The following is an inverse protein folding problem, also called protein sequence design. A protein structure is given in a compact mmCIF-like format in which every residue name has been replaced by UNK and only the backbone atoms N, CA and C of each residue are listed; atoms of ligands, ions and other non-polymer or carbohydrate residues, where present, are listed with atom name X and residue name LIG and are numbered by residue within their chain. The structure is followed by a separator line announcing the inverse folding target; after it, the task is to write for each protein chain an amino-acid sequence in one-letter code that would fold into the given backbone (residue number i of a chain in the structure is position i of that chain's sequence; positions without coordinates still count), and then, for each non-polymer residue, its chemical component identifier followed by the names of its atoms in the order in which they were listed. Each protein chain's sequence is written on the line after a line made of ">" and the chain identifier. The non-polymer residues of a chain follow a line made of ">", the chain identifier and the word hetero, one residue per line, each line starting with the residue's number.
data_IF_481266761618
#
_entry.id   IF_481266761618
#
_cell.length_a   1.000
_cell.length_b   1.000
_cell.length_c   1.000
_cell.angle_alpha   90.00
_cell.angle_beta   90.00
_cell.angle_gamma   90.00
#
_symmetry.space_group_name_H-M   'P 1'
#
loop_
_entity.id
_entity.type
_entity.pdbx_description
1 polymer ?
#
# COMPACT_ATOMS: atom_id res chain seq x y z
N UNK A 1 9.06 -13.73 -12.29
CA UNK A 1 8.54 -14.68 -12.84
C UNK A 1 9.21 -15.54 -13.19
N UNK A 2 10.19 -16.27 -13.73
CA UNK A 2 10.90 -17.66 -13.71
C UNK A 2 10.78 -17.89 -12.12
N UNK A 3 11.62 -17.04 -11.33
CA UNK A 3 11.90 -17.13 -9.59
C UNK A 3 10.94 -17.74 -9.01
N UNK A 4 9.63 -16.67 -9.22
CA UNK A 4 8.72 -17.15 -7.95
C UNK A 4 7.87 -18.47 -8.69
N UNK A 5 7.46 -18.81 -9.97
CA UNK A 5 7.39 -19.96 -10.34
C UNK A 5 8.04 -20.96 -9.86
N UNK A 6 9.41 -21.13 -9.63
CA UNK A 6 10.81 -21.84 -9.08
C UNK A 6 10.26 -21.60 -7.14
N UNK A 7 10.17 -21.09 -6.80
CA UNK A 7 9.68 -21.10 -5.05
C UNK A 7 8.56 -21.49 -4.95
N UNK A 8 7.23 -21.16 -5.96
CA UNK A 8 5.95 -22.02 -5.61
C UNK A 8 6.12 -23.13 -6.10
N UNK A 9 7.16 -23.41 -6.74
CA UNK A 9 7.29 -25.41 -7.05
C UNK A 9 8.03 -26.01 -5.61
N UNK A 10 8.86 -25.44 -5.25
CA UNK A 10 9.47 -25.91 -4.03
C UNK A 10 8.95 -26.14 -2.99
N UNK A 11 7.77 -25.43 -2.56
CA UNK A 11 6.84 -25.09 -1.54
C UNK A 11 5.39 -26.49 -1.61
N UNK A 12 5.71 -26.74 -2.90
CA UNK A 12 4.36 -27.35 -2.88
C UNK A 12 4.82 -29.24 -3.39
N UNK A 13 6.08 -29.52 -3.37
CA UNK A 13 6.15 -30.58 -4.24
C UNK A 13 6.33 -31.92 -3.10
N UNK A 14 5.46 -31.86 -1.76
CA UNK A 14 5.19 -32.45 -0.82
C UNK A 14 4.25 -33.16 -0.95
N UNK A 15 3.07 -32.75 -1.88
CA UNK A 15 1.68 -33.56 -1.83
C UNK A 15 0.63 -33.07 -3.16
N UNK A 16 0.63 -34.15 -3.34
CA UNK A 16 -0.76 -34.80 -4.75
C UNK A 16 -0.47 -34.00 -5.74
N UNK A 17 -0.69 -35.61 -6.87
CA UNK A 17 0.16 -35.15 -8.12
C UNK A 17 -1.49 -34.04 -9.09
N UNK A 18 -2.28 -34.05 -8.28
CA UNK A 18 -3.63 -32.98 -8.50
C UNK A 18 -2.97 -31.49 -8.45
N UNK A 19 -2.26 -30.94 -7.26
CA UNK A 19 -1.64 -30.17 -7.03
C UNK A 19 -0.59 -29.45 -8.10
N UNK A 20 0.36 -30.14 -8.70
CA UNK A 20 1.53 -29.98 -10.00
C UNK A 20 0.45 -29.74 -10.97
N UNK A 21 -0.59 -30.41 -11.36
CA UNK A 21 -1.32 -30.15 -12.62
C UNK A 21 -1.66 -29.18 -12.44
N UNK A 22 -2.39 -28.48 -11.58
CA UNK A 22 -3.44 -27.19 -11.01
C UNK A 22 -1.92 -26.00 -11.39
N UNK A 23 -0.51 -26.63 -10.84
CA UNK A 23 0.45 -25.38 -11.30
C UNK A 23 0.65 -25.37 -12.95
N UNK A 24 1.11 -26.44 -13.08
CA UNK A 24 1.37 -26.35 -14.50
C UNK A 24 0.24 -25.56 -15.36
N UNK A 25 -1.02 -26.27 -15.29
CA UNK A 25 -1.85 -25.00 -15.54
C UNK A 25 -2.06 -23.57 -15.36
N UNK A 26 -1.82 -23.27 -14.49
CA UNK A 26 -1.40 -22.07 -14.48
C UNK A 26 -0.34 -21.24 -15.04
N UNK A 27 0.37 -21.79 -14.83
CA UNK A 27 1.41 -21.59 -15.79
C UNK A 27 1.43 -21.36 -16.98
N UNK A 28 0.86 -21.89 -17.80
CA UNK A 28 0.60 -22.20 -19.09
C UNK A 28 -0.33 -21.39 -19.27
N UNK A 29 -2.09 -21.18 -18.90
CA UNK A 29 -3.19 -20.20 -18.56
C UNK A 29 -2.40 -18.63 -18.63
N UNK A 30 -1.47 -18.43 -17.84
CA UNK A 30 -1.09 -16.80 -17.15
C UNK A 30 0.03 -16.41 -18.57
N UNK A 31 0.89 -17.50 -18.89
CA UNK A 31 1.70 -17.04 -19.99
C UNK A 31 1.08 -16.99 -20.91
N UNK A 32 0.09 -17.86 -21.37
CA UNK A 32 -0.68 -17.88 -22.88
C UNK A 32 -1.38 -16.03 -22.92
N UNK A 33 -2.09 -15.54 -21.48
CA UNK A 33 -2.55 -14.16 -21.55
C UNK A 33 -1.68 -13.23 -21.61
N UNK A 34 -0.50 -13.68 -21.27
CA UNK A 34 0.90 -12.40 -20.98
C UNK A 34 1.01 -12.27 -22.98
N UNK A 35 1.63 -13.36 -23.48
CA UNK A 35 1.73 -13.73 -24.92
C UNK A 35 0.86 -12.44 -25.54
N UNK A 36 -0.59 -13.24 -25.06
CA UNK A 36 -1.54 -12.47 -25.78
C UNK A 36 -1.65 -11.10 -25.99
N UNK A 37 -1.58 -10.52 -24.70
CA UNK A 37 -0.93 -9.02 -24.45
C UNK A 37 0.35 -8.12 -25.12
N UNK A 38 1.07 -8.93 -25.01
CA UNK A 38 2.23 -8.71 -26.06
C UNK A 38 1.97 -8.67 -27.67
N UNK A 39 0.99 -9.42 -28.22
CA UNK A 39 0.38 -9.67 -29.38
C UNK A 39 -0.52 -8.33 -30.08
N UNK A 40 -1.34 -8.22 -28.59
CA UNK A 40 -2.26 -7.16 -28.70
C UNK A 40 -2.43 -6.49 -27.22
N UNK A 41 -2.04 -5.34 -27.04
CA UNK A 41 -2.05 -5.17 -26.00
C UNK A 41 -3.60 -4.42 -25.69
N UNK A 42 -4.87 -4.67 -26.12
CA UNK A 42 -6.17 -4.16 -25.81
C UNK A 42 -6.88 -5.61 -25.32
N UNK A 43 -5.91 -6.99 -25.64
CA UNK A 43 -6.46 -8.07 -25.29
C UNK A 43 -6.61 -8.19 -23.21
N UNK A 44 -7.68 -9.11 -22.72
CA UNK A 44 -7.42 -9.12 -21.62
C UNK A 44 -7.81 -7.82 -20.31
N UNK A 45 -8.56 -6.93 -21.07
CA UNK A 45 -9.19 -5.77 -20.65
C UNK A 45 -7.80 -4.47 -20.56
N UNK A 46 -6.93 -4.51 -21.43
CA UNK A 46 -6.11 -4.09 -21.35
C UNK A 46 -6.08 -2.56 -22.15
N UNK A 47 -4.92 -1.78 -22.23
CA UNK A 47 -3.58 -1.65 -22.34
C UNK A 47 -3.26 -2.11 -20.86
N UNK A 48 -1.79 -3.37 -20.89
CA UNK A 48 -1.64 -3.49 -19.29
C UNK A 48 -1.01 -2.54 -18.50
N UNK A 49 -1.44 -2.74 -16.92
CA UNK A 49 -0.48 -1.77 -16.07
C UNK A 49 -0.09 -2.79 -14.83
N UNK A 50 0.39 -2.53 -14.18
CA UNK A 50 0.69 -3.57 -12.71
C UNK A 50 -0.42 -3.56 -11.82
N UNK A 51 -1.16 -3.08 -12.05
CA UNK A 51 -2.67 -3.93 -11.44
C UNK A 51 -3.70 -4.85 -12.20
N UNK A 52 -3.46 -5.01 -13.47
CA UNK A 52 -4.30 -5.64 -14.70
C UNK A 52 -3.50 -6.77 -14.39
N UNK A 53 -2.01 -6.95 -14.26
CA UNK A 53 -1.19 -7.91 -14.26
C UNK A 53 -1.03 -8.83 -13.27
N UNK A 54 -0.97 -7.99 -12.44
CA UNK A 54 -1.53 -8.63 -10.61
C UNK A 54 -2.79 -9.27 -10.99
N UNK A 55 -3.89 -8.65 -11.25
CA UNK A 55 -5.58 -9.07 -10.96
C UNK A 55 -5.48 -10.62 -12.22
N UNK A 56 -4.52 -10.79 -13.43
CA UNK A 56 -5.04 -11.57 -14.16
C UNK A 56 -4.29 -13.09 -13.46
N UNK A 57 -3.34 -12.71 -12.61
CA UNK A 57 -2.77 -13.45 -12.04
C UNK A 57 -3.43 -14.19 -10.74
N UNK A 58 -4.06 -13.36 -9.94
CA UNK A 58 -4.82 -13.74 -8.97
C UNK A 58 -6.29 -14.49 -9.13
N UNK A 59 -7.25 -14.06 -10.72
CA UNK A 59 -7.93 -14.62 -11.11
C UNK A 59 -7.56 -16.01 -11.65
N UNK A 60 -6.79 -15.91 -12.35
CA UNK A 60 -6.11 -17.70 -12.53
C UNK A 60 -5.84 -18.30 -11.57
N UNK A 61 -4.99 -17.98 -10.57
CA UNK A 61 -4.67 -18.60 -8.72
C UNK A 61 -6.21 -19.20 -8.57
N UNK A 62 -7.46 -18.10 -8.20
CA UNK A 62 -8.24 -19.00 -7.95
C UNK A 62 -9.43 -19.38 -8.74
N UNK A 63 -9.88 -19.46 -9.81
CA UNK A 63 -10.34 -20.30 -10.83
C UNK A 63 -9.68 -21.80 -10.69
N UNK A 64 -8.56 -21.55 -10.73
CA UNK A 64 -7.93 -22.91 -10.54
C UNK A 64 -8.06 -23.67 -8.66
N UNK A 65 -8.66 -23.12 -7.85
CA UNK A 65 -9.22 -23.61 -6.75
C UNK A 65 -8.28 -23.23 -6.00
N UNK A 66 -7.03 -22.94 -5.96
CA UNK A 66 -6.43 -21.84 -5.45
C UNK A 66 -6.59 -20.83 -4.54
N UNK A 67 -6.60 -20.81 -2.89
CA UNK A 67 -7.12 -20.09 -1.98
C UNK A 67 -5.88 -19.21 -1.80
N UNK A 68 -5.40 -19.79 -0.80
CA UNK A 68 -4.06 -19.04 -0.06
C UNK A 68 -2.83 -20.53 -0.36
N UNK A 69 -1.83 -20.16 -1.26
CA UNK A 69 -0.74 -21.14 -1.52
C UNK A 69 0.38 -20.81 -0.56
N UNK A 70 0.30 -19.62 -0.43
CA UNK A 70 1.09 -18.79 0.48
C UNK A 70 0.79 -19.32 1.85
N UNK A 71 0.00 -19.57 2.49
CA UNK A 71 -0.45 -19.76 3.93
C UNK A 71 0.06 -20.04 4.68
N UNK A 72 0.83 -21.52 4.63
CA UNK A 72 1.94 -22.22 5.16
C UNK A 72 2.77 -21.82 5.84
N UNK A 73 3.43 -20.73 4.80
CA UNK A 73 5.09 -20.16 4.90
C UNK A 73 4.72 -18.74 5.46
N UNK A 74 3.79 -18.02 5.19
CA UNK A 74 3.22 -16.68 6.11
C UNK A 74 2.88 -17.73 7.56
N UNK A 75 2.21 -18.81 7.86
CA UNK A 75 2.48 -18.82 9.70
C UNK A 75 3.10 -19.50 10.48
N UNK A 76 4.30 -19.90 9.32
CA UNK A 76 5.49 -20.33 9.69
C UNK A 76 6.56 -19.31 10.35
N UNK A 77 6.80 -18.32 9.23
CA UNK A 77 7.01 -16.61 9.68
C UNK A 77 6.57 -16.10 10.61
N UNK A 78 5.18 -16.10 10.31
CA UNK A 78 4.53 -15.33 11.41
C UNK A 78 4.78 -16.06 13.01
N UNK A 79 5.08 -17.28 13.50
CA UNK A 79 5.15 -17.49 14.39
C UNK A 79 7.15 -17.76 14.90
N UNK A 80 7.55 -17.12 13.85
CA UNK A 80 9.19 -17.12 13.94
C UNK A 80 9.11 -15.71 14.51
N UNK A 81 8.66 -14.94 13.99
CA UNK A 81 8.55 -13.14 14.40
C UNK A 81 8.07 -13.05 15.74
N UNK A 82 6.73 -13.57 15.62
CA UNK A 82 6.14 -13.48 16.72
C UNK A 82 6.56 -13.83 18.35
N UNK A 83 7.62 -14.49 18.30
CA UNK A 83 9.03 -14.87 19.23
C UNK A 83 10.07 -13.87 19.56
N UNK A 84 10.07 -13.47 18.87
CA UNK A 84 11.24 -12.43 18.32
C UNK A 84 10.79 -10.80 18.78
N UNK A 85 9.42 -10.72 18.93
CA UNK A 85 8.44 -9.17 19.22
C UNK A 85 9.05 -8.42 20.47
N UNK A 86 9.00 -9.30 21.83
CA UNK A 86 9.20 -8.24 23.08
C UNK A 86 10.58 -8.11 22.65
N UNK A 87 11.55 -9.22 22.23
CA UNK A 87 13.25 -8.93 22.19
C UNK A 87 13.37 -7.29 21.47
N UNK A 88 12.72 -7.50 20.18
CA UNK A 88 13.03 -6.30 19.55
C UNK A 88 12.11 -4.92 19.87
N UNK A 89 10.93 -5.02 20.45
CA UNK A 89 10.26 -3.85 21.27
C UNK A 89 10.94 -3.36 22.58
N UNK A 90 11.83 -3.93 23.14
CA UNK A 90 12.72 -3.62 24.08
C UNK A 90 13.80 -2.94 24.07
N UNK A 91 14.61 -3.45 22.86
CA UNK A 91 15.49 -2.45 22.16
C UNK A 91 15.42 -1.26 21.84
N UNK A 92 14.34 -1.05 21.05
CA UNK A 92 14.00 0.25 20.45
C UNK A 92 13.08 0.82 21.69
N UNK A 93 12.56 0.21 22.40
CA UNK A 93 12.34 1.42 24.52
C UNK A 93 13.95 1.91 24.71
N UNK A 94 14.95 0.94 24.83
CA UNK A 94 16.09 1.22 25.39
C UNK A 94 16.77 2.48 24.49
N UNK A 95 16.60 2.97 23.14
CA UNK A 95 17.05 4.12 22.73
C UNK A 95 16.39 5.40 23.32
N UNK A 96 17.13 6.02 24.05
CA UNK A 96 16.50 7.11 24.86
C UNK A 96 16.00 8.22 23.78
N UNK A 97 16.85 8.79 22.82
CA UNK A 97 16.91 9.69 21.88
C UNK A 97 15.91 9.20 20.59
N UNK A 98 15.09 9.98 20.89
CA UNK A 98 13.67 10.28 20.33
C UNK A 98 13.84 10.53 18.62
N UNK A 99 14.98 11.16 17.81
CA UNK A 99 15.37 11.05 16.59
C UNK A 99 16.01 9.72 16.58
N UNK A 100 16.71 9.23 17.23
CA UNK A 100 17.69 7.64 16.79
C UNK A 100 16.47 6.97 16.74
N UNK A 101 15.45 6.81 18.00
CA UNK A 101 14.26 5.60 17.97
C UNK A 101 13.61 5.51 16.79
N UNK A 102 13.09 6.74 16.00
CA UNK A 102 12.45 6.92 14.99
C UNK A 102 13.15 6.48 13.77
N UNK A 103 14.19 6.51 13.64
CA UNK A 103 15.39 6.22 12.72
C UNK A 103 15.20 4.36 12.46
N UNK A 104 15.73 3.91 13.79
CA UNK A 104 15.51 2.29 14.42
C UNK A 104 14.42 1.56 14.20
N UNK A 105 13.30 2.52 14.03
CA UNK A 105 11.75 2.24 13.68
C UNK A 105 11.60 1.99 12.22
N UNK A 106 12.42 3.55 11.79
CA UNK A 106 12.21 3.14 9.92
C UNK A 106 12.98 1.90 9.31
N UNK A 107 13.98 1.55 10.01
CA UNK A 107 14.95 0.53 9.42
C UNK A 107 14.83 -0.66 9.72
N UNK A 108 13.64 -0.92 10.94
CA UNK A 108 12.86 -2.11 11.09
C UNK A 108 12.12 -2.26 10.09
N UNK A 109 11.08 -1.41 9.16
CA UNK A 109 10.10 -1.34 8.52
C UNK A 109 10.77 -2.06 7.27
N UNK A 110 11.84 -1.34 7.11
CA UNK A 110 12.90 -1.71 5.93
C UNK A 110 13.46 -3.00 5.70
N UNK A 111 14.17 -3.31 6.92
CA UNK A 111 14.38 -4.76 7.22
C UNK A 111 13.09 -5.95 7.22
N UNK A 112 12.08 -5.65 7.86
CA UNK A 112 11.27 -6.24 7.84
C UNK A 112 10.78 -6.80 6.58
N UNK A 113 10.49 -5.82 5.59
CA UNK A 113 10.43 -5.96 3.82
C UNK A 113 11.08 -6.74 3.21
N UNK A 114 12.12 -7.04 3.58
CA UNK A 114 13.63 -7.75 3.16
C UNK A 114 13.46 -9.40 3.76
N UNK A 115 13.23 -9.61 4.87
CA UNK A 115 12.97 -10.75 5.10
C UNK A 115 12.32 -11.39 4.95
N UNK A 116 11.09 -11.19 4.22
CA UNK A 116 9.79 -11.90 3.59
C UNK A 116 10.45 -12.34 2.07
N UNK A 117 11.97 -11.46 1.25
CA UNK A 117 12.08 -11.76 0.04
C UNK A 117 12.96 -13.86 0.21
N UNK A 118 11.84 -14.82 -0.34
CA UNK A 118 12.33 -15.75 -0.23
C UNK A 118 13.76 -15.97 -1.52
N UNK A 119 14.13 -15.24 -1.56
CA UNK A 119 15.17 -15.71 -2.54
C UNK A 119 16.47 -16.68 -2.04
N UNK A 120 16.46 -17.48 -2.91
CA UNK A 120 17.18 -19.09 -2.41
C UNK A 120 18.59 -18.30 -2.08
N UNK A 121 19.40 -17.39 -2.76
CA UNK A 121 20.23 -16.24 -2.09
C UNK A 121 20.21 -15.91 -0.62
N UNK A 122 19.51 -15.40 0.15
CA UNK A 122 19.32 -14.37 0.83
C UNK A 122 19.03 -15.75 1.78
N UNK A 123 18.18 -16.76 1.32
CA UNK A 123 17.98 -17.94 2.58
C UNK A 123 19.25 -18.42 2.70
N UNK A 124 20.13 -18.74 1.80
CA UNK A 124 21.66 -19.74 1.85
C UNK A 124 22.51 -18.79 2.32
N UNK A 125 22.57 -17.54 2.69
CA UNK A 125 23.10 -16.42 3.66
C UNK A 125 22.52 -16.51 5.12
N UNK A 126 21.28 -16.37 4.98
CA UNK A 126 20.48 -16.39 6.34
C UNK A 126 21.21 -17.90 7.15
N UNK A 127 20.70 -18.81 6.56
CA UNK A 127 21.08 -20.52 6.82
C UNK A 127 22.19 -20.84 7.57
N UNK A 128 23.15 -19.75 6.75
CA UNK A 128 24.65 -20.55 6.88
C UNK A 128 25.00 -19.91 8.49
N UNK A 129 24.29 -18.49 8.12
CA UNK A 129 25.11 -17.04 9.66
C UNK A 129 24.36 -17.24 10.38
N UNK A 130 22.59 -17.58 10.43
CA UNK A 130 22.09 -17.30 11.91
C UNK A 130 21.61 -15.72 11.99
N UNK A 131 21.67 -15.39 11.27
CA UNK A 131 21.66 -13.20 10.66
C UNK A 131 20.08 -13.28 11.37
N UNK A 132 19.96 -12.61 12.87
CA UNK A 132 18.92 -12.22 13.16
C UNK A 132 18.29 -10.64 12.09
N UNK A 133 16.85 -10.43 12.82
CA UNK A 133 16.04 -9.29 12.17
C UNK A 133 17.38 -8.31 12.18
N UNK A 134 17.94 -8.23 13.28
CA UNK A 134 18.54 -7.18 13.64
C UNK A 134 19.93 -6.61 12.89
N UNK A 135 20.68 -7.96 12.57
CA UNK A 135 21.63 -8.09 12.10
C UNK A 135 21.29 -7.67 10.05
N UNK A 136 19.72 -7.66 9.74
CA UNK A 136 19.07 -7.14 8.86
C UNK A 136 19.05 -5.58 8.75
N UNK A 137 18.36 -5.13 9.96
CA UNK A 137 18.70 -4.13 10.42
C UNK A 137 19.62 -3.16 9.93
N UNK A 138 21.10 -3.52 10.08
CA UNK A 138 22.16 -2.92 10.32
C UNK A 138 22.27 -3.14 8.60
N UNK A 139 22.11 -4.21 7.91
CA UNK A 139 22.77 -4.21 6.72
C UNK A 139 21.96 -3.68 5.70
N UNK A 140 21.08 -3.22 5.92
CA UNK A 140 20.37 -2.25 4.22
C UNK A 140 21.35 -0.75 4.02
N UNK A 141 21.24 -1.05 2.54
CA UNK A 141 22.33 -0.56 2.00
C UNK A 141 21.95 1.17 2.92
N UNK A 142 23.56 1.93 2.58
CA UNK A 142 24.29 2.92 2.89
C UNK A 142 23.43 4.00 2.45
N UNK A 143 22.40 5.49 3.71
CA UNK A 143 22.61 6.30 3.00
C UNK A 143 23.26 6.91 2.11
N UNK A 144 22.97 8.30 1.27
CA UNK A 144 21.49 8.22 0.97
C UNK A 144 20.70 6.96 -0.24
N UNK A 145 19.68 6.86 0.46
CA UNK A 145 18.85 6.06 -0.48
C UNK A 145 18.18 6.72 -1.87
N UNK A 146 17.85 5.75 -2.64
CA UNK A 146 17.04 6.01 -3.96
C UNK A 146 16.35 7.88 -3.63
N UNK A 147 15.82 7.45 -2.69
CA UNK A 147 14.44 8.40 -2.05
C UNK A 147 14.67 8.09 -0.89
N UNK A 148 15.30 9.45 -0.12
CA UNK A 148 15.81 9.59 1.28
C UNK A 148 14.71 10.70 1.96
N UNK A 149 13.95 10.76 2.65
CA UNK A 149 13.27 11.89 3.68
C UNK A 149 13.44 11.43 4.71
N UNK A 150 14.44 10.65 5.18
CA UNK A 150 14.26 10.13 6.64
C UNK A 150 14.62 11.32 7.52
N UNK A 151 15.93 12.15 7.27
CA UNK A 151 16.34 13.44 8.29
C UNK A 151 15.10 14.74 8.45
N UNK A 152 13.90 14.54 7.49
CA UNK A 152 13.07 15.30 7.75
C UNK A 152 12.11 14.64 8.35
N UNK A 153 12.08 13.53 8.03
CA UNK A 153 10.99 12.66 8.96
C UNK A 153 11.45 12.88 10.34
N UNK A 154 12.40 12.80 10.92
CA UNK A 154 13.23 13.13 11.92
C UNK A 154 12.84 13.71 13.08
N UNK A 155 13.60 15.20 12.30
CA UNK A 155 13.20 16.71 12.67
C UNK A 155 11.62 16.48 13.00
N UNK A 156 10.49 16.01 11.91
CA UNK A 156 9.00 16.41 12.26
C UNK A 156 8.42 15.67 13.72
N UNK A 157 9.17 14.34 13.48
CA UNK A 157 8.96 13.36 14.56
C UNK A 157 9.27 14.20 16.06
N UNK A 158 10.25 14.89 16.17
CA UNK A 158 10.11 15.62 17.53
C UNK A 158 9.19 16.56 17.55
N UNK A 159 8.40 17.60 16.30
CA UNK A 159 8.35 18.32 16.83
C UNK A 159 6.30 18.71 16.81
N UNK A 160 5.88 17.47 15.84
CA UNK A 160 4.39 17.10 15.36
C UNK A 160 4.32 15.96 16.45
N UNK A 161 3.11 15.58 16.97
CA UNK A 161 2.27 14.65 17.13
C UNK A 161 1.24 14.19 16.24
N UNK A 162 0.91 12.99 15.65
CA UNK A 162 -0.08 13.12 14.59
C UNK A 162 -1.14 12.73 15.45
N UNK A 163 -2.32 12.82 15.33
CA UNK A 163 -3.45 12.15 15.84
C UNK A 163 -3.97 10.97 15.47
N UNK A 164 -4.12 10.72 14.43
CA UNK A 164 -4.63 9.34 13.46
C UNK A 164 -3.65 9.16 12.22
N UNK A 165 -2.86 7.82 12.08
CA UNK A 165 -2.55 7.85 11.38
C UNK A 165 -2.93 6.11 10.78
N UNK A 166 -3.27 6.37 9.55
CA UNK A 166 -3.36 5.04 8.31
C UNK A 166 -2.01 4.25 8.29
N UNK A 167 -1.89 2.88 8.56
CA UNK A 167 -1.05 2.19 7.86
C UNK A 167 -1.26 1.10 6.69
N UNK A 168 -1.93 1.20 5.33
CA UNK A 168 -1.39 0.14 4.65
C UNK A 168 -0.19 -1.11 4.54
N UNK A 169 -0.60 -2.12 5.00
CA UNK A 169 0.24 -2.99 5.31
C UNK A 169 0.72 -3.91 4.88
N UNK A 170 2.17 -4.53 4.22
CA UNK A 170 2.59 -5.49 2.85
C UNK A 170 2.24 -7.11 3.38
N UNK A 171 3.71 -7.58 3.94
CA UNK A 171 4.17 -8.51 3.94
C UNK A 171 3.51 -9.43 5.61
N UNK A 172 3.36 -10.45 5.40
CA UNK A 172 3.53 -11.51 6.84
C UNK A 172 4.35 -11.30 7.61
N UNK A 173 5.28 -11.92 8.48
CA UNK A 173 6.05 -12.37 9.39
C UNK A 173 7.07 -11.39 9.55
N UNK A 174 8.01 -11.34 9.39
CA UNK A 174 9.00 -10.29 10.30
C UNK A 174 8.12 -9.02 9.67
N UNK A 175 7.92 -8.98 8.65
CA UNK A 175 7.22 -7.39 7.91
C UNK A 175 6.53 -6.59 8.84
N UNK A 176 5.37 -7.32 9.34
CA UNK A 176 4.11 -6.85 9.98
C UNK A 176 4.21 -7.27 11.48
N UNK A 177 5.04 -8.45 11.98
CA UNK A 177 5.47 -8.37 12.93
C UNK A 177 6.79 -7.54 13.81
N UNK A 178 7.72 -7.84 13.19
CA UNK A 178 9.05 -6.70 13.72
C UNK A 178 9.51 -5.34 13.04
N UNK A 179 8.79 -5.10 12.18
CA UNK A 179 8.52 -4.04 11.49
C UNK A 179 7.40 -2.75 11.98
N UNK A 180 5.90 -3.08 11.17
CA UNK A 180 4.77 -2.23 11.31
C UNK A 180 4.64 -2.33 12.83
N UNK A 181 4.11 -3.36 13.77
CA UNK A 181 4.41 -3.71 15.13
C UNK A 181 4.73 -2.89 15.95
N UNK A 182 5.64 -2.65 15.80
CA UNK A 182 6.66 -1.93 16.96
C UNK A 182 6.33 -0.50 16.35
N UNK A 183 6.30 -0.22 15.02
CA UNK A 183 6.22 1.41 15.02
C UNK A 183 5.03 2.15 14.97
N UNK A 184 4.02 0.87 14.95
CA UNK A 184 2.68 1.37 15.46
C UNK A 184 2.12 1.54 16.81
N UNK A 185 2.94 0.79 17.43
CA UNK A 185 3.08 0.52 19.21
C UNK A 185 4.07 2.04 19.58
N UNK A 186 5.10 2.34 18.67
CA UNK A 186 5.41 3.95 19.17
C UNK A 186 4.67 5.18 18.76
N UNK A 187 3.82 4.67 18.29
CA UNK A 187 2.72 6.09 17.42
C UNK A 187 1.71 6.10 18.42
N UNK A 188 1.47 4.65 19.51
CA UNK A 188 0.58 5.06 19.87
C UNK A 188 0.84 5.43 21.28
N UNK A 189 2.12 5.04 21.80
CA UNK A 189 2.95 5.45 22.95
C UNK A 189 3.03 7.12 22.75
N UNK A 190 3.28 7.55 21.87
CA UNK A 190 2.92 8.91 21.93
C UNK A 190 1.64 9.84 21.68
N UNK A 191 0.07 8.91 21.44
CA UNK A 191 -0.89 9.22 21.83
C UNK A 191 -1.85 8.99 20.69
N UNK A 192 -1.17 9.17 19.07
CA UNK A 192 -1.51 8.63 17.82
C UNK A 192 -3.06 7.52 17.91
N UNK A 193 -3.62 7.80 17.36
CA UNK A 193 -4.79 6.62 17.42
C UNK A 193 -4.22 5.92 15.93
N UNK A 194 -3.86 4.45 15.51
CA UNK A 194 -3.46 3.87 14.55
C UNK A 194 -4.68 2.71 14.00
N UNK A 195 -4.86 2.91 12.78
CA UNK A 195 -5.50 1.76 11.70
C UNK A 195 -4.77 1.95 10.76
N UNK A 196 -4.47 -0.18 11.18
CA UNK A 196 -3.73 -1.18 9.92
C UNK A 196 -4.70 -1.58 9.32
N UNK A 197 -4.31 -1.06 7.78
CA UNK A 197 -5.36 -1.50 6.74
C UNK A 197 -4.49 -2.53 6.59
N UNK A 198 -5.36 -3.69 6.19
CA UNK A 198 -4.87 -5.07 5.51
C UNK A 198 -5.69 -5.63 4.13
N UNK A 199 -5.13 -6.75 3.13
CA UNK A 199 -5.77 -7.26 2.15
C UNK A 199 -6.83 -7.89 2.88
N UNK A 200 -8.40 -7.64 2.03
CA UNK A 200 -9.48 -8.94 2.29
C UNK A 200 -9.16 -9.92 2.23
N UNK A 201 -8.74 -10.29 0.97
CA UNK A 201 -7.98 -11.73 0.41
C UNK A 201 -6.60 -12.02 0.47
N UNK A 202 -6.02 -12.89 0.50
CA UNK A 202 -4.75 -13.35 -0.21
C UNK A 202 -4.14 -12.92 -1.37
N UNK A 203 -2.52 -12.61 -1.43
CA UNK A 203 -2.11 -11.97 -2.66
C UNK A 203 -0.82 -12.32 -2.13
N UNK A 204 -0.13 -12.93 -2.51
CA UNK A 204 1.50 -13.50 -2.17
C UNK A 204 0.90 -13.77 -1.32
N UNK A 205 2.07 -13.28 -0.28
CA UNK A 205 2.77 -13.28 1.16
C UNK A 205 2.05 -12.26 2.37
N UNK A 206 1.23 -11.33 1.41
CA UNK A 206 0.60 -10.62 2.13
C UNK A 206 -0.14 -10.68 2.95
N UNK A 207 -0.15 -9.88 3.89
CA UNK A 207 -0.69 -10.29 5.50
C UNK A 207 -2.37 -9.67 5.07
N UNK A 208 -3.38 -10.57 5.26
CA UNK A 208 -4.89 -10.15 5.56
C UNK A 208 -5.44 -9.68 6.65
N UNK A 209 -6.39 -9.17 6.40
CA UNK A 209 -6.89 -8.61 7.90
C UNK A 209 -7.69 -9.19 8.52
N UNK A 210 -7.67 -10.92 8.40
CA UNK A 210 -8.16 -11.95 9.29
C UNK A 210 -7.29 -12.19 10.03
N UNK A 211 -6.26 -12.79 9.46
CA UNK A 211 -4.40 -13.29 9.83
C UNK A 211 -4.10 -12.07 11.12
N UNK A 212 -3.92 -10.78 10.66
CA UNK A 212 -3.69 -9.55 11.18
C UNK A 212 -4.34 -9.33 12.36
N UNK A 213 -5.43 -9.73 12.59
CA UNK A 213 -6.32 -9.48 13.84
C UNK A 213 -5.93 -10.94 14.49
N UNK A 214 -5.63 -12.16 14.24
CA UNK A 214 -5.07 -12.99 15.01
C UNK A 214 -3.42 -12.37 15.75
N UNK A 215 -2.66 -12.16 14.90
CA UNK A 215 -1.66 -11.91 15.45
C UNK A 215 -1.51 -10.91 16.15
N UNK A 216 -2.13 -9.79 15.99
CA UNK A 216 -2.65 -8.79 16.97
C UNK A 216 -3.30 -9.33 18.34
N UNK A 217 -4.15 -9.98 18.25
CA UNK A 217 -5.02 -10.46 19.39
C UNK A 217 -3.66 -11.79 20.13
N UNK A 218 -2.96 -12.24 19.47
CA UNK A 218 -1.79 -13.32 20.05
C UNK A 218 -0.95 -12.46 20.74
N UNK A 219 -0.86 -11.26 20.67
CA UNK A 219 0.66 -10.32 20.92
C UNK A 219 0.25 -9.52 22.28
N UNK A 220 -1.09 -8.84 22.12
CA UNK A 220 -1.69 -8.91 23.42
C UNK A 220 -1.80 -9.21 24.56
N UNK A 221 -1.07 -8.52 25.80
CA UNK A 221 -1.21 -9.30 27.24
C UNK A 221 -2.77 -9.04 27.70
N UNK A 222 -2.92 -9.54 28.80
CA UNK A 222 -4.71 -10.01 29.07
C UNK A 222 -5.08 -8.64 29.59
N UNK A 223 -3.96 -7.53 29.21
CA UNK A 223 -4.65 -6.19 29.78
C UNK A 223 -4.80 -5.33 28.42
N UNK A 224 -4.60 -5.94 27.61
CA UNK A 224 -5.22 -5.55 26.21
C UNK A 224 -3.31 -4.87 25.52
N UNK A 225 -2.87 -5.13 25.84
CA UNK A 225 -1.02 -4.29 25.58
C UNK A 225 -0.62 -4.77 24.30
N UNK A 226 0.09 -3.91 23.97
CA UNK A 226 1.38 -4.50 23.03
C UNK A 226 2.76 -4.32 23.63
N UNK A 227 3.14 -4.92 24.71
CA UNK A 227 4.52 -4.84 25.52
C UNK A 227 4.78 -3.34 26.89
N UNK A 228 3.00 -3.60 27.25
CA UNK A 228 3.42 -2.67 28.37
C UNK A 228 2.77 -0.88 27.85
N UNK A 229 2.39 -0.80 26.48
CA UNK A 229 1.62 0.03 25.43
C UNK A 229 0.03 -0.64 25.57
N UNK A 230 -0.99 0.39 26.25
CA UNK A 230 -2.18 0.22 25.36
C UNK A 230 -2.45 0.31 24.36
N UNK A 231 -3.43 -0.55 23.55
CA UNK A 231 -4.03 -0.62 22.53
C UNK A 231 -5.16 -0.63 21.92
N UNK A 232 -5.97 0.38 22.86
CA UNK A 232 -7.09 0.32 22.62
C UNK A 232 -7.70 1.48 21.34
N UNK A 233 -6.82 2.33 21.00
CA UNK A 233 -6.74 3.11 19.76
C UNK A 233 -6.00 2.30 18.54
N UNK A 234 -5.83 1.35 18.94
CA UNK A 234 -5.03 0.67 17.27
C UNK A 234 -6.25 -0.47 16.99
N UNK A 235 -6.92 -0.52 15.78
CA UNK A 235 -7.44 -0.67 15.01
C UNK A 235 -6.96 -1.74 13.61
N UNK A 236 -7.89 -2.43 13.52
CA UNK A 236 -7.47 -3.31 12.41
C UNK A 236 -8.60 -3.47 11.29
N UNK A 237 -8.00 -3.20 10.34
CA UNK A 237 -9.22 -2.86 8.65
C UNK A 237 -9.20 -3.12 7.51
N UNK A 238 -10.03 -3.70 7.29
CA UNK A 238 -10.19 -4.35 5.98
C UNK A 238 -10.38 -3.38 4.87
N UNK A 239 -9.23 -3.44 3.91
CA UNK A 239 -8.88 -2.72 2.81
C UNK A 239 -10.17 -2.56 1.77
N UNK A 240 -10.30 -3.49 1.56
CA UNK A 240 -10.96 -4.54 0.84
C UNK A 240 -10.13 -5.01 -0.87
N UNK A 241 -9.13 -4.85 -0.43
CA UNK A 241 -8.16 -4.88 -1.43
C UNK A 241 -7.74 -6.18 -1.56
N UNK A 242 -7.23 -7.10 -2.80
CA UNK A 242 -6.96 -8.35 -2.95
C UNK A 242 -5.76 -8.64 -3.93
N UNK A 243 -5.07 -7.39 -3.90
CA UNK A 243 -3.94 -7.90 -4.74
C UNK A 243 -2.64 -7.32 -3.87
N UNK A 244 -1.69 -7.35 -4.47
CA UNK A 244 0.03 -7.10 -3.65
C UNK A 244 0.08 -5.58 -4.05
N UNK A 245 -0.76 -4.46 -4.88
CA UNK A 245 -1.18 -3.37 -5.23
C UNK A 245 -1.71 -2.73 -4.55
N UNK A 246 -2.28 -1.62 -4.30
CA UNK A 246 -3.59 -1.04 -4.21
C UNK A 246 -3.70 0.42 -5.20
N UNK A 247 -4.83 -0.23 -5.86
CA UNK A 247 -5.79 1.21 -6.01
C UNK A 247 -6.82 1.73 -4.82
N UNK A 248 -5.93 3.26 -4.55
CA UNK A 248 -6.52 3.85 -3.10
C UNK A 248 -8.06 4.83 -3.79
N UNK A 249 -8.38 4.38 -5.23
CA UNK A 249 -9.46 4.97 -5.48
C UNK A 249 -10.45 4.05 -5.41
N UNK A 250 -10.34 2.49 -4.86
CA UNK A 250 -11.27 1.61 -4.64
C UNK A 250 -10.70 0.99 -3.03
N UNK A 251 -11.63 1.52 -2.60
CA UNK A 251 -11.01 0.93 -0.74
C UNK A 251 -12.35 0.52 -0.07
N UNK A 252 -12.85 -0.39 0.90
CA UNK A 252 -13.70 -0.56 1.31
C UNK A 252 -14.29 0.73 2.54
N UNK A 253 -15.67 0.85 1.68
CA UNK A 253 -16.68 2.09 2.77
C UNK A 253 -15.90 1.99 4.10
N UNK A 254 -15.79 1.05 4.44
CA UNK A 254 -15.82 1.27 6.20
C UNK A 254 -14.04 1.58 6.25
N UNK A 255 -13.15 1.23 5.63
CA UNK A 255 -12.15 2.01 5.57
C UNK A 255 -11.84 3.96 5.43
N UNK A 256 -12.62 3.79 4.43
CA UNK A 256 -12.80 5.04 3.64
C UNK A 256 -13.46 6.12 4.92
N UNK A 257 -14.78 5.35 5.74
CA UNK A 257 -14.95 6.05 6.99
C UNK A 257 -14.24 6.29 7.90
N UNK A 258 -13.42 5.17 8.49
CA UNK A 258 -12.35 5.50 9.48
C UNK A 258 -11.09 5.95 9.18
N UNK A 259 -10.61 6.01 8.29
CA UNK A 259 -9.95 7.21 7.32
C UNK A 259 -9.91 8.48 6.91
N UNK A 260 -11.54 9.20 7.80
CA UNK A 260 -11.90 10.33 6.90
C UNK A 260 -11.11 11.37 7.56
N UNK A 261 -10.91 11.52 8.89
CA UNK A 261 -9.57 12.41 9.76
C UNK A 261 -8.15 11.58 10.24
N UNK A 262 -8.02 11.13 9.24
CA UNK A 262 -6.22 10.69 9.50
C UNK A 262 -5.21 12.09 9.06
N UNK A 263 -4.61 12.02 9.65
CA UNK A 263 -3.65 13.57 9.71
C UNK A 263 -2.27 12.79 9.22
N UNK A 264 -2.29 11.19 9.32
CA UNK A 264 -0.97 10.42 8.41
C UNK A 264 -1.72 9.65 7.64
N UNK A 265 -1.01 9.06 6.58
CA UNK A 265 -0.82 8.05 6.02
C UNK A 265 0.25 7.72 5.02
N UNK A 266 0.09 5.69 5.52
CA UNK A 266 1.90 5.57 5.39
C UNK A 266 0.99 4.18 4.24
N UNK A 267 2.11 4.07 3.31
CA UNK A 267 2.07 2.98 2.06
C UNK A 267 3.61 2.17 2.57
N UNK A 268 3.32 1.35 3.03
CA UNK A 268 4.29 -0.08 3.13
C UNK A 268 4.41 -0.79 1.71
N UNK A 269 5.76 -1.15 1.58
CA UNK A 269 6.07 -2.37 0.50
C UNK A 269 6.29 -1.78 -0.62
N UNK A 270 6.81 -2.03 -1.67
CA UNK A 270 7.04 -1.95 -2.95
C UNK A 270 5.63 -2.02 -3.90
N UNK A 271 4.65 -3.02 -3.75
CA UNK A 271 3.45 -2.72 -4.47
C UNK A 271 2.41 -1.30 -4.14
N UNK A 272 2.17 -1.54 -3.13
CA UNK A 272 1.38 -0.64 -2.02
C UNK A 272 1.55 1.10 -2.27
N UNK A 273 3.15 1.30 -2.16
CA UNK A 273 3.73 2.61 -2.15
C UNK A 273 4.65 2.89 -3.09
N UNK A 274 5.44 2.38 -3.87
CA UNK A 274 6.02 2.04 -5.13
C UNK A 274 5.37 2.56 -6.42
N UNK A 275 5.08 1.21 -6.94
CA UNK A 275 4.03 0.92 -7.93
C UNK A 275 3.26 1.42 -7.80
N UNK A 276 1.98 1.23 -7.29
CA UNK A 276 0.84 2.42 -7.83
C UNK A 276 1.04 3.39 -6.76
N UNK A 277 1.56 4.16 -6.07
CA UNK A 277 1.21 5.18 -5.40
C UNK A 277 2.51 6.24 -4.75
N UNK A 278 3.21 5.99 -5.15
CA UNK A 278 4.53 7.01 -4.88
C UNK A 278 4.48 8.51 -5.23
N UNK A 279 3.89 8.78 -5.94
CA UNK A 279 3.41 9.99 -5.96
C UNK A 279 1.58 10.82 -6.30
N UNK A 280 1.24 9.96 -5.72
CA UNK A 280 -0.15 10.01 -4.86
C UNK A 280 -0.39 11.00 -3.85
N UNK A 281 -0.95 12.20 -4.59
CA UNK A 281 -1.15 13.50 -3.63
C UNK A 281 -2.74 13.47 -2.84
N UNK A 282 -2.14 13.58 -0.87
CA UNK A 282 -2.95 13.18 -0.11
C UNK A 282 -3.43 14.42 1.11
N UNK A 283 -4.51 14.46 0.77
CA UNK A 283 -4.99 15.47 1.86
C UNK A 283 -3.97 16.17 2.80
N UNK A 284 -3.67 15.21 4.07
CA UNK A 284 -2.55 14.81 5.05
C UNK A 284 -1.27 14.83 4.89
N UNK A 285 -0.41 14.42 5.67
CA UNK A 285 0.70 14.35 5.71
C UNK A 285 1.31 12.36 5.11
N UNK A 286 2.32 12.06 4.49
CA UNK A 286 2.12 11.19 3.68
C UNK A 286 3.39 10.34 4.18
N UNK A 287 3.42 8.97 3.90
CA UNK A 287 4.83 8.22 3.75
C UNK A 287 4.69 6.98 2.64
N UNK A 288 5.53 6.92 1.86
CA UNK A 288 5.50 6.02 0.96
C UNK A 288 7.13 5.23 1.62
N UNK A 289 6.61 3.88 2.19
CA UNK A 289 8.13 3.38 2.36
C UNK A 289 8.43 2.02 1.99
N UNK A 290 9.53 1.74 1.24
CA UNK A 290 9.29 -0.08 0.90
C UNK A 290 10.80 -0.32 0.07
N UNK A 291 11.37 -1.32 -0.06
CA UNK A 291 12.67 -1.51 -0.92
C UNK A 291 12.61 -2.18 -2.48
N UNK A 292 13.25 -1.59 -2.91
CA UNK A 292 13.20 -1.89 -4.79
C UNK A 292 13.82 -3.45 -4.97
N UNK A 293 12.51 -4.22 -4.85
CA UNK A 293 12.66 -5.71 -5.03
C UNK A 293 12.97 -6.11 -6.53
N UNK A 294 12.57 -5.03 -7.35
CA UNK A 294 12.53 -5.38 -8.73
C UNK A 294 13.86 -3.92 -9.77
N UNK A 295 14.48 -5.02 -10.59
CA UNK A 295 15.56 -4.25 -11.36
C UNK A 295 14.88 -3.01 -12.49
N UNK A 296 14.20 -3.66 -13.16
CA UNK A 296 12.61 -2.53 -13.81
C UNK A 296 12.56 -1.43 -13.03
N UNK A 297 12.29 -1.46 -11.74
CA UNK A 297 11.83 -0.14 -10.69
C UNK A 297 13.12 0.50 -10.17
N UNK A 298 14.02 -0.04 -10.21
CA UNK A 298 15.83 0.74 -9.72
C UNK A 298 16.01 1.22 -10.48
N UNK A 299 15.61 0.95 -11.99
CA UNK A 299 16.12 1.74 -13.20
C UNK A 299 15.19 2.54 -13.23
N UNK A 300 13.89 2.79 -13.66
CA UNK A 300 12.77 3.63 -13.07
C UNK A 300 13.23 5.18 -12.00
N UNK A 301 13.26 4.16 -10.89
CA UNK A 301 13.70 5.73 -9.97
C UNK A 301 15.26 5.95 -10.34
N UNK A 302 16.17 5.16 -11.25
CA UNK A 302 18.03 5.96 -11.02
C UNK A 302 18.61 5.10 -9.82
N UNK A 303 18.38 4.41 -9.13
CA UNK A 303 18.67 3.65 -8.02
C UNK A 303 19.50 2.39 -8.53
N UNK A 304 19.37 1.51 -7.13
CA UNK A 304 19.75 -0.02 -7.07
C UNK A 304 18.85 -1.02 -6.58
N UNK A 305 19.25 -1.98 -6.75
CA UNK A 305 18.36 -3.23 -6.46
C UNK A 305 18.30 -3.09 -5.25
N UNK A 306 17.52 -3.64 -4.19
CA UNK A 306 17.53 -3.39 -2.67
C UNK A 306 17.71 -2.10 -2.20
N UNK A 307 17.77 -1.15 -2.79
CA UNK A 307 17.86 0.37 -2.61
C UNK A 307 16.74 0.64 -1.84
N UNK A 308 16.58 1.72 -0.78
CA UNK A 308 14.80 1.81 0.03
C UNK A 308 14.78 3.09 -0.62
N UNK A 309 13.10 3.19 -0.53
CA UNK A 309 12.28 4.40 -0.40
C UNK A 309 11.89 4.69 0.87
N UNK A 310 11.97 5.79 1.33
CA UNK A 310 11.16 6.45 2.18
C UNK A 310 11.19 8.35 1.82
N UNK A 311 9.62 8.34 1.23
CA UNK A 311 8.92 9.23 0.87
C UNK A 311 8.04 9.88 2.18
N UNK A 312 9.10 11.22 2.36
CA UNK A 312 7.72 12.12 3.48
C UNK A 312 7.22 13.05 2.45
N UNK A 313 5.37 13.06 2.24
CA UNK A 313 5.01 14.29 1.62
C UNK A 313 3.98 15.08 2.32
N UNK A 314 4.41 16.50 3.24
CA UNK A 314 3.69 16.66 4.34
C UNK A 314 2.32 17.34 3.46
N UNK A 315 1.34 17.18 4.05
CA UNK A 315 0.06 17.88 3.69
C UNK A 315 0.34 19.07 2.82
N UNK A 316 -0.20 19.01 1.32
CA UNK A 316 -0.16 19.93 0.81
C UNK A 316 -0.73 21.48 1.27
N UNK A 317 0.44 22.20 1.51
CA UNK A 317 -0.09 23.45 2.28
C UNK A 317 -0.85 24.28 1.08
N UNK A 318 -2.61 24.62 1.42
CA UNK A 318 -2.86 25.42 0.37
C UNK A 318 -2.10 26.57 0.72
N UNK A 319 -1.23 27.03 -0.69
CA UNK A 319 -0.66 28.45 -0.62
C UNK A 319 -1.82 29.33 -0.04
N UNK A 320 -1.49 30.44 0.75
CA UNK A 320 -2.37 31.40 1.53
C UNK A 320 -3.99 31.99 1.57
N UNK A 321 -4.79 30.67 2.09
CA UNK A 321 -6.24 30.75 2.33
C UNK A 321 -6.02 31.68 3.97
N UNK A 322 -6.73 32.38 3.70
CA UNK A 322 -6.43 33.24 5.27
C UNK A 322 -6.76 32.58 6.25
N UNK A 323 -5.99 32.98 7.48
CA UNK A 323 -6.39 32.59 9.05
C UNK A 323 -8.48 32.47 9.07
N UNK A 324 -8.69 30.99 9.72
CA UNK A 324 -9.90 31.33 10.19
C UNK A 324 -9.99 32.68 10.91
N UNK A 325 -10.65 33.25 10.01
CA UNK A 325 -11.42 34.79 11.20
C UNK A 325 -12.36 34.28 11.97
N UNK A 326 -12.07 34.25 13.21
CA UNK A 326 -12.46 34.07 14.64
C UNK A 326 -13.96 34.37 14.27
N UNK A 327 -15.23 33.95 14.68
CA UNK A 327 -16.41 34.71 14.56
C UNK A 327 -16.16 35.91 15.24
N UNK A 328 -16.37 37.57 14.43
CA UNK A 328 -16.88 38.74 15.16
C UNK A 328 -17.65 38.10 16.63
N UNK A 329 -16.78 38.49 17.64
CA UNK A 329 -17.80 38.40 19.27
C UNK A 329 -18.53 39.79 19.36
N UNK A 330 -19.63 39.63 19.39
CA UNK A 330 -20.76 41.13 19.44
C UNK A 330 -20.31 41.65 20.51
N UNK A 331 -19.71 42.92 20.31
CA UNK A 331 -19.65 43.89 21.42
C UNK A 331 -20.72 44.29 21.42
N UNK A 332 -21.94 44.27 22.12
CA UNK A 332 -23.13 44.95 22.39
C UNK A 332 -22.45 45.64 23.30
N UNK A 333 -21.99 47.34 23.28
CA UNK A 333 -22.33 48.38 24.08
C UNK A 333 -23.75 49.12 24.25
N UNK A 334 -24.00 50.20 25.04
CA UNK A 334 -25.43 50.13 25.42
C UNK A 334 -26.42 51.13 24.79
N UNK A 335 -27.73 50.51 24.89
CA UNK A 335 -28.35 51.56 24.30
C UNK A 335 -28.72 52.94 24.37
N UNK A 336 -28.42 53.54 23.88
CA UNK A 336 -29.36 54.99 23.52
C UNK A 336 -30.49 55.23 23.18
N UNK A 337 -31.42 55.76 24.02
CA UNK A 337 -32.87 55.95 24.23
C UNK A 337 -33.29 56.61 22.56
N UNK A 338 -34.16 56.67 22.32
CA UNK A 338 -34.99 57.44 21.33
C UNK A 338 -36.88 56.78 21.98
N UNK A 339 -36.79 58.10 22.10
CA UNK A 339 -38.86 58.20 22.38
C UNK A 339 -39.55 57.38 21.22
N UNK A 340 -40.93 57.47 21.99
CA UNK A 340 -42.51 57.68 21.52
C UNK A 340 -42.30 57.88 20.56
N UNK A 341 -43.34 57.01 19.50
CA UNK A 341 -44.48 57.49 18.92
C UNK A 341 -45.60 56.25 18.61
N UNK A 342 -46.37 55.80 19.45
CA UNK A 342 -47.37 54.91 19.02
C UNK A 342 -48.36 56.01 18.29
N UNK A 343 -49.55 55.42 16.95
CA UNK A 343 -50.50 54.10 17.57
C UNK A 343 -50.49 53.30 16.86
N UNK A 344 -51.79 52.27 17.19
CA UNK A 344 -53.27 52.04 17.12
C UNK A 344 -53.27 50.74 16.24
N UNK A 345 -54.38 49.82 16.67
CA UNK A 345 -55.44 48.77 15.77
C UNK A 345 -54.43 47.54 15.45
N UNK A 346 -54.81 46.43 16.05
CA UNK A 346 -56.14 45.82 16.17
C UNK A 346 -55.89 44.44 14.81
N UNK A 347 -55.56 43.22 14.96
CA UNK A 347 -56.93 42.18 15.31
C UNK A 347 -55.65 40.91 14.94
N UNK A 348 -55.73 39.66 16.21
CA UNK A 348 -56.72 38.25 15.75
C UNK A 348 -56.03 37.53 15.06
N UNK A 349 -55.67 36.37 15.86
CA UNK A 349 -55.90 35.07 15.28
C UNK A 349 -55.57 34.42 14.17
N UNK A 350 -54.51 33.30 13.84
CA UNK A 350 -55.08 31.54 14.16
C UNK A 350 -55.60 31.27 12.90
N UNK A 351 -55.31 30.52 11.85
CA UNK A 351 -54.51 28.72 12.44
C UNK A 351 -54.57 27.87 11.23
N UNK A 352 -53.40 27.12 10.96
CA UNK A 352 -53.46 25.95 10.70
C UNK A 352 -54.13 26.04 9.13
N UNK A 353 -53.86 24.39 8.38
CA UNK A 353 -53.23 23.88 8.45
C UNK A 353 -53.38 22.62 6.76
N UNK A 354 -52.84 21.52 6.69
CA UNK A 354 -53.14 20.44 5.88
C UNK A 354 -52.70 20.89 4.17
N UNK A 355 -52.11 20.46 3.55
CA UNK A 355 -51.43 18.87 2.81
C UNK A 355 -52.62 19.08 1.64
N UNK A 356 -52.28 18.83 0.41
CA UNK A 356 -52.68 18.08 -0.67
C UNK A 356 -51.62 17.74 -1.49
N UNK A 357 -50.89 16.50 -1.21
CA UNK A 357 -50.22 16.06 -2.65
C UNK A 357 -50.84 15.92 -4.18
N UNK A 358 -50.56 16.24 -5.11
CA UNK A 358 -50.38 15.13 -6.27
C UNK A 358 -49.66 15.76 -7.38
N UNK A 359 -48.40 14.43 -8.00
CA UNK A 359 -48.05 14.67 -9.47
C UNK A 359 -48.52 15.07 -10.26
N UNK A 360 -47.66 15.37 -11.23
CA UNK A 360 -47.34 15.22 -12.31
C UNK A 360 -46.60 16.48 -13.54
N UNK A 361 -45.73 16.35 -14.48
CA UNK A 361 -45.76 17.00 -15.74
C UNK A 361 -44.17 17.23 -15.53
N UNK A 362 -43.57 16.31 -16.41
CA UNK A 362 -42.59 16.22 -17.15
C UNK A 362 -42.20 17.81 -18.08
N UNK A 363 -41.18 18.73 -18.04
CA UNK A 363 -41.07 19.94 -19.24
C UNK A 363 -39.95 19.48 -20.51
N UNK A 364 -40.02 19.74 -21.55
CA UNK A 364 -40.00 19.75 -22.81
C UNK A 364 -38.51 19.62 -22.90
N UNK A 365 -38.24 18.83 -24.24
CA UNK A 365 -37.00 18.99 -25.56
C UNK A 365 -37.01 20.47 -26.05
N UNK A 366 -35.74 20.95 -26.19
CA UNK A 366 -36.03 22.48 -27.03
C UNK A 366 -34.59 22.93 -26.81
N UNK A 367 -33.08 23.42 -27.44
CA UNK A 367 -32.69 24.22 -27.72
C UNK A 367 -31.17 23.63 -28.61
N UNK A 368 -30.64 23.96 -29.48
CA UNK A 368 -29.37 23.54 -30.66
C UNK A 368 -28.96 25.44 -29.50
N UNK A 369 -28.05 25.21 -29.89
CA UNK A 369 -27.09 25.75 -30.48
C UNK A 369 -25.83 25.43 -31.29
N UNK A 370 -25.65 26.00 -32.53
CA UNK A 370 -24.48 26.64 -33.52
C UNK A 370 -23.15 25.90 -33.90
N UNK A 371 -23.28 25.22 -35.04
CA UNK A 371 -22.18 24.51 -35.57
C UNK A 371 -20.99 25.69 -35.97
N UNK A 372 -19.65 25.65 -35.15
CA UNK A 372 -18.49 26.60 -35.59
C UNK A 372 -17.60 25.28 -36.24
N UNK A 373 -16.99 25.69 -37.53
CA UNK A 373 -15.91 25.18 -38.48
C UNK A 373 -14.59 25.12 -37.77
N UNK A 374 -14.10 24.35 -38.46
CA UNK A 374 -12.53 23.03 -37.95
C UNK A 374 -11.54 24.57 -37.93
N UNK A 375 -10.57 24.87 -37.38
CA UNK A 375 -9.36 25.09 -37.58
C UNK A 375 -8.22 24.40 -38.06
N UNK A 376 -7.96 25.06 -39.17
CA UNK A 376 -6.76 24.36 -40.26
C UNK A 376 -6.04 23.74 -39.21
N UNK A 377 -4.94 22.59 -39.73
CA UNK A 377 -3.55 22.28 -39.39
C UNK A 377 -2.88 22.76 -39.80
N UNK A 378 -1.61 23.28 -39.32
CA UNK A 378 -0.40 23.62 -39.87
C UNK A 378 0.67 22.26 -40.13
N UNK A 379 1.48 22.78 -41.23
CA UNK A 379 2.38 20.91 -40.52
C UNK A 379 4.07 21.37 -40.51
N UNK A 380 4.66 20.54 -39.54
CA UNK A 380 5.60 20.32 -39.01
C UNK A 380 6.65 19.65 -39.71
N UNK A 381 7.28 20.09 -40.10
CA UNK A 381 8.55 19.28 -40.63
C UNK A 381 9.14 18.00 -40.71
N UNK A 382 9.39 17.39 -41.59
CA UNK A 382 10.60 15.74 -41.18
C UNK A 382 11.79 16.62 -40.72
N UNK A 383 12.60 16.70 -40.38
CA UNK A 383 14.23 16.35 -40.17
C UNK A 383 14.41 15.52 -39.06
N UNK A 384 15.53 14.44 -39.22
CA UNK A 384 16.55 14.45 -38.62
C UNK A 384 16.00 12.99 -36.98
N UNK A 385 15.23 12.13 -37.14
CA UNK A 385 15.62 10.22 -36.54
C UNK A 385 17.03 9.97 -37.04
N UNK A 386 18.19 9.98 -36.24
CA UNK A 386 19.70 9.71 -36.63
C UNK A 386 19.53 8.31 -35.37
N UNK A 387 19.44 6.91 -36.78
CA UNK A 387 19.44 5.70 -35.99
C UNK A 387 20.83 5.44 -35.34
N UNK A 388 20.82 5.20 -34.17
CA UNK A 388 22.01 4.52 -33.59
C UNK A 388 21.64 3.33 -33.22
N UNK A 389 22.39 2.57 -34.42
CA UNK A 389 22.35 0.94 -33.78
C UNK A 389 23.74 0.82 -33.15
N UNK A 390 23.53 -0.12 -32.23
CA UNK A 390 24.74 -0.32 -31.71
C UNK A 390 24.94 -1.79 -32.19
N UNK A 391 25.95 -1.79 -32.87
CA UNK A 391 27.19 -2.76 -33.56
C UNK A 391 27.34 -4.13 -32.36
N UNK A 392 27.37 -5.14 -32.95
CA UNK A 392 27.81 -6.49 -32.30
C UNK A 392 27.62 -6.58 -31.03
N UNK A 393 27.01 -7.24 -30.49
CA UNK A 393 27.73 -8.45 -28.97
C UNK A 393 27.91 -10.02 -29.64
N UNK A 394 29.54 -9.84 -29.68
CA UNK A 394 29.78 -11.19 -30.32
C UNK A 394 30.15 -12.03 -28.58
N UNK A 395 29.61 -13.41 -28.92
CA UNK A 395 29.68 -14.81 -28.08
C UNK A 395 30.76 -14.23 -26.92
N UNK A 396 29.83 -14.79 -25.61
CA UNK A 396 30.71 -15.25 -24.72
C UNK A 396 29.67 -15.80 -23.22
N UNK A 397 29.30 -16.74 -23.53
CA UNK A 397 28.99 -17.78 -22.54
C UNK A 397 28.33 -19.06 -22.57
N UNK A 398 28.98 -20.17 -22.89
CA UNK A 398 28.49 -21.62 -23.14
C UNK A 398 28.40 -22.30 -22.06
N UNK A 399 27.52 -22.01 -21.07
CA UNK A 399 26.70 -23.27 -20.02
C UNK A 399 25.92 -22.96 -19.03
N UNK A 400 24.44 -23.18 -20.66
CA UNK A 400 23.40 -23.29 -19.99
C UNK A 400 22.95 -23.99 -21.46
N UNK A 401 23.06 -25.31 -22.16
CA UNK A 401 22.00 -25.94 -22.83
C UNK A 401 22.15 -27.48 -21.62
N UNK A 402 21.06 -27.34 -20.90
CA UNK A 402 21.15 -28.84 -20.93
C UNK A 402 19.55 -29.44 -21.35
N UNK A 403 19.80 -30.02 -22.57
CA UNK A 403 18.96 -30.70 -22.93
C UNK A 403 17.57 -30.86 -22.22
N UNK A 404 16.13 -31.14 -22.66
CA UNK A 404 15.19 -31.36 -22.36
C UNK A 404 14.95 -33.17 -22.21
N UNK A 405 15.84 -33.59 -22.25
CA UNK A 405 16.01 -35.12 -21.90
C UNK A 405 16.30 -35.96 -20.62
N UNK A 406 15.56 -35.55 -19.63
CA UNK A 406 15.80 -36.04 -18.48
C UNK A 406 14.53 -36.22 -17.63
N UNK A 407 13.33 -36.31 -18.15
CA UNK A 407 12.31 -36.33 -17.65
C UNK A 407 11.92 -38.09 -17.73
N UNK A 408 11.78 -38.92 -16.71
CA UNK A 408 11.58 -40.23 -16.69
C UNK A 408 10.09 -40.69 -17.24
N UNK A 409 10.53 -41.32 -18.36
CA UNK A 409 8.84 -41.81 -18.96
C UNK A 409 7.82 -41.80 -18.45
N UNK A 410 7.77 -41.75 -16.98
CA UNK A 410 6.94 -42.47 -15.84
C UNK A 410 5.62 -41.30 -16.00
N UNK A 411 5.39 -40.21 -17.02
CA UNK A 411 4.62 -39.29 -16.85
C UNK A 411 3.29 -38.69 -18.08
N UNK A 412 4.04 -39.62 -18.81
CA UNK A 412 2.93 -39.68 -20.08
C UNK A 412 1.51 -40.22 -20.46
N UNK A 413 0.93 -40.81 -19.29
CA UNK A 413 -0.21 -41.50 -19.35
C UNK A 413 -0.63 -41.41 -18.08
N UNK A 414 -1.40 -40.01 -17.69
CA UNK A 414 -3.01 -39.67 -17.29
C UNK A 414 -3.41 -38.51 -17.29
#
# INVERSE_FOLDING_TARGET
>A
MKREIMYAFNCIMLFHPFAVLCIVLKAIRYTDMLEELKKNPESHGGPPDCILLCRLRELILRELGFHDIFKKVKDEENAKAMSLFEGVVQRNDEIEDGEKRAENLIRGILAGNIFDLGSAQLAEVFAKDGMSFLASCQNLLSRPWVIDDLDAFKSKWTKKSWEKAVIFVDNSGADIILGILPFARELLRRGTKVILAANDMPSINDITYLELVEIVNKLKDENGKLAGVDVSDLIVANSGNDLPVIDLSSVAPELAYMASDADLVILEGMGRGIETNLYAQMKCDSIKIGMVKHPEVAQFLGGRLYDCVFKIKPRPWLSSARDPVRPPTDRCHPPLACHCVNPDRSELLRAKSARATSSCGAPPSGCLPDAGEPCAAAPLTRQGFRKIVPDRWESGNDSFKRPLSTIPPALLEI
#
